data_IF_873252360740
#
_entry.id   IF_873252360740
#
_cell.length_a   1.000
_cell.length_b   1.000
_cell.length_c   1.000
_cell.angle_alpha   90.00
_cell.angle_beta   90.00
_cell.angle_gamma   90.00
#
_symmetry.space_group_name_H-M   'P 1'
#
loop_
_entity.id
_entity.type
_entity.pdbx_description
1 polymer ?
#
# COMPACT_ATOMS: atom_id res chain seq x y z
N UNK A 1 40.69 0.32 -45.78
CA UNK A 1 39.12 -0.06 -45.91
C UNK A 1 38.37 -0.90 -45.18
N UNK A 2 37.51 -0.42 -44.21
CA UNK A 2 36.82 -1.04 -43.64
C UNK A 2 35.75 -2.11 -43.95
N UNK A 3 35.23 -3.18 -43.66
CA UNK A 3 34.58 -3.65 -44.77
C UNK A 3 32.86 -3.01 -43.77
N UNK A 4 31.71 -2.52 -45.13
CA UNK A 4 30.54 -2.41 -44.84
C UNK A 4 29.79 -3.67 -44.25
N UNK A 5 29.84 -5.00 -43.78
CA UNK A 5 29.75 -5.71 -43.24
C UNK A 5 29.41 -5.97 -41.79
N UNK A 6 30.07 -5.40 -40.92
CA UNK A 6 29.96 -5.23 -39.80
C UNK A 6 28.94 -4.17 -39.37
N UNK A 7 28.30 -3.20 -39.57
CA UNK A 7 27.43 -2.52 -39.40
C UNK A 7 26.49 -3.02 -39.40
N UNK A 8 25.94 -4.01 -40.46
CA UNK A 8 24.72 -4.64 -40.19
C UNK A 8 24.20 -5.25 -39.31
N UNK A 9 25.31 -5.89 -39.03
CA UNK A 9 25.02 -7.06 -37.46
C UNK A 9 24.82 -6.35 -36.04
N UNK A 10 24.83 -5.49 -36.20
CA UNK A 10 24.71 -4.40 -34.75
C UNK A 10 23.07 -3.98 -34.65
N UNK A 11 22.59 -3.16 -36.02
CA UNK A 11 21.43 -2.91 -36.02
C UNK A 11 20.64 -3.48 -35.67
N UNK A 12 20.25 -4.85 -36.22
CA UNK A 12 19.80 -6.03 -36.08
C UNK A 12 19.65 -6.64 -34.60
N UNK A 13 20.21 -6.37 -33.63
CA UNK A 13 20.79 -6.86 -32.46
C UNK A 13 19.92 -5.87 -31.49
N UNK A 14 20.15 -4.28 -32.19
CA UNK A 14 19.36 -3.27 -31.09
C UNK A 14 17.60 -3.44 -31.13
N UNK A 15 16.88 -4.31 -32.42
CA UNK A 15 15.72 -4.27 -33.19
C UNK A 15 14.94 -5.32 -32.28
N UNK A 16 16.05 -6.77 -31.73
CA UNK A 16 16.02 -7.37 -31.10
C UNK A 16 15.56 -7.22 -29.10
N UNK A 17 16.05 -5.94 -28.89
CA UNK A 17 15.96 -5.85 -27.56
C UNK A 17 14.50 -4.80 -27.60
N UNK A 18 13.17 -5.12 -28.42
CA UNK A 18 12.07 -4.51 -28.29
C UNK A 18 11.71 -4.04 -27.01
N UNK A 19 12.13 -2.72 -26.78
CA UNK A 19 11.71 -2.11 -25.41
C UNK A 19 10.30 -2.02 -25.18
N UNK A 20 10.18 -3.34 -24.80
CA UNK A 20 8.95 -3.43 -24.26
C UNK A 20 8.43 -1.68 -23.38
N UNK A 21 6.88 -1.52 -23.66
CA UNK A 21 6.08 -0.36 -23.52
C UNK A 21 5.75 -0.97 -22.03
N UNK A 22 6.12 -0.34 -21.05
CA UNK A 22 5.85 -0.48 -19.79
C UNK A 22 4.55 -0.21 -19.44
N UNK A 23 3.36 -0.73 -20.09
CA UNK A 23 2.24 -0.44 -19.27
C UNK A 23 2.11 -0.85 -18.14
N UNK A 24 1.87 0.28 -17.02
CA UNK A 24 1.29 0.28 -15.79
C UNK A 24 0.10 -0.91 -15.78
N UNK A 25 0.18 -2.49 -15.54
CA UNK A 25 -0.74 -3.27 -15.14
C UNK A 25 -2.20 -3.06 -14.05
N UNK A 26 -3.24 -2.87 -14.78
CA UNK A 26 -4.24 -2.48 -13.90
C UNK A 26 -3.88 -3.04 -12.21
N UNK A 27 -4.35 -2.10 -11.38
CA UNK A 27 -4.77 -2.92 -9.93
C UNK A 27 -5.44 -3.84 -10.01
N UNK A 28 -4.92 -4.88 -9.98
CA UNK A 28 -5.63 -6.50 -10.29
C UNK A 28 -6.34 -6.80 -8.70
N UNK A 29 -7.04 -6.32 -7.64
CA UNK A 29 -7.20 -6.18 -6.10
C UNK A 29 -8.57 -7.36 -6.68
N UNK A 30 -8.90 -7.80 -5.48
CA UNK A 30 -10.40 -8.63 -5.18
C UNK A 30 -11.24 -7.85 -4.35
N UNK A 31 -10.71 -6.65 -3.67
CA UNK A 31 -11.12 -6.19 -2.25
C UNK A 31 -11.34 -6.81 -1.22
N UNK A 32 -10.09 -8.16 -0.96
CA UNK A 32 -9.65 -9.03 0.04
C UNK A 32 -8.50 -9.15 0.18
N UNK A 33 -8.32 -8.35 1.22
CA UNK A 33 -6.35 -7.94 1.67
C UNK A 33 -6.12 -9.18 1.40
N UNK A 34 -6.65 -10.60 2.50
CA UNK A 34 -6.13 -11.57 2.62
C UNK A 34 -6.08 -12.35 1.60
N UNK A 35 -6.65 -12.51 0.59
CA UNK A 35 -6.69 -12.91 -0.87
C UNK A 35 -5.27 -12.39 -1.70
N UNK A 36 -5.22 -10.78 -1.66
CA UNK A 36 -4.77 -10.14 -2.22
C UNK A 36 -3.16 -10.22 -2.28
N UNK A 37 -3.24 -10.12 -0.88
CA UNK A 37 -1.72 -9.96 -0.51
C UNK A 37 -1.49 -11.35 0.37
N UNK A 38 -1.66 -12.43 -0.51
CA UNK A 38 -1.52 -13.86 -0.01
C UNK A 38 -0.54 -14.58 -0.18
N UNK A 39 0.49 -14.30 1.52
CA UNK A 39 2.26 -14.94 1.04
C UNK A 39 2.61 -16.08 0.66
N UNK A 40 1.75 -17.10 0.61
CA UNK A 40 1.76 -18.23 0.09
C UNK A 40 2.16 -18.56 -1.46
N UNK A 41 1.67 -17.40 -2.13
CA UNK A 41 1.91 -16.81 -3.69
C UNK A 41 2.71 -16.23 -4.18
N UNK A 42 3.43 -15.58 -2.43
CA UNK A 42 4.54 -14.98 -2.67
C UNK A 42 6.35 -15.25 -2.84
N UNK A 43 6.25 -16.10 -4.54
CA UNK A 43 7.72 -16.66 -4.71
C UNK A 43 8.92 -15.90 -4.50
N UNK A 44 8.67 -14.44 -4.10
CA UNK A 44 10.02 -13.58 -4.39
C UNK A 44 9.76 -12.50 -3.01
N UNK A 45 9.22 -13.18 -2.09
CA UNK A 45 9.42 -12.16 -0.93
C UNK A 45 8.92 -11.02 -0.68
N UNK A 46 7.93 -10.58 -1.89
CA UNK A 46 7.69 -9.21 -2.14
C UNK A 46 6.55 -8.69 -1.07
N UNK A 47 5.24 -9.63 -0.14
CA UNK A 47 4.92 -9.30 0.27
C UNK A 47 5.05 -9.34 1.98
N UNK A 48 4.60 -7.92 2.67
CA UNK A 48 4.96 -7.94 4.60
C UNK A 48 3.79 -7.81 5.18
N UNK A 49 3.44 -8.88 5.71
CA UNK A 49 2.24 -8.81 6.75
C UNK A 49 2.26 -8.32 8.21
N UNK A 50 1.99 -6.98 8.62
CA UNK A 50 1.98 -6.42 10.22
C UNK A 50 1.03 -6.80 10.94
N UNK A 51 0.70 -7.38 11.48
CA UNK A 51 -0.23 -7.66 12.46
C UNK A 51 -0.42 -6.48 13.84
N UNK A 52 -1.60 -6.57 13.73
CA UNK A 52 -2.23 -5.34 14.60
C UNK A 52 -2.48 -6.54 15.67
N UNK A 53 -2.06 -5.90 17.09
CA UNK A 53 -2.86 -6.51 18.41
C UNK A 53 -4.29 -7.52 18.29
N UNK A 54 -4.16 -8.92 18.38
CA UNK A 54 -5.59 -9.60 17.67
C UNK A 54 -6.42 -9.67 18.67
N UNK A 55 -6.61 -8.57 19.76
CA UNK A 55 -7.85 -8.55 20.44
C UNK A 55 -8.47 -7.08 20.08
N UNK A 56 -9.24 -7.14 19.42
CA UNK A 56 -9.98 -5.80 18.61
C UNK A 56 -10.66 -5.11 20.00
N UNK A 57 -11.63 -5.99 20.75
CA UNK A 57 -12.30 -5.35 21.51
C UNK A 57 -11.58 -4.90 23.31
N UNK A 58 -10.39 -5.05 23.27
CA UNK A 58 -9.82 -4.58 24.20
C UNK A 58 -9.35 -2.94 23.93
N UNK A 59 -9.52 -3.07 22.51
CA UNK A 59 -8.64 -1.71 21.98
C UNK A 59 -9.88 -0.63 21.53
N UNK A 60 -11.05 -1.66 21.07
CA UNK A 60 -12.22 -0.59 19.95
C UNK A 60 -13.60 -0.39 21.03
N UNK A 61 -13.99 0.79 21.69
CA UNK A 61 -15.02 0.55 22.18
C UNK A 61 -16.08 0.38 20.93
N UNK A 62 -17.21 -0.64 20.99
CA UNK A 62 -18.58 -0.82 20.53
C UNK A 62 -19.57 -0.81 21.48
N UNK A 63 -20.86 -0.94 20.75
CA UNK A 63 -22.34 -0.86 21.03
C UNK A 63 -22.37 -2.24 21.96
N UNK A 64 -22.99 -2.63 23.04
CA UNK A 64 -23.14 -3.60 23.30
C UNK A 64 -23.79 -4.64 22.81
N UNK A 65 -25.32 -4.63 21.85
CA UNK A 65 -25.11 -4.97 20.79
C UNK A 65 -24.86 -5.65 19.60
N UNK A 66 -23.88 -5.02 18.90
CA UNK A 66 -22.66 -5.82 18.50
C UNK A 66 -22.03 -6.68 18.82
N UNK A 67 -21.16 -6.51 20.07
CA UNK A 67 -20.83 -7.89 21.00
C UNK A 67 -21.44 -9.26 21.13
N UNK A 68 -23.43 -8.76 21.47
CA UNK A 68 -23.75 -9.91 21.54
C UNK A 68 -24.46 -10.09 20.64
N UNK A 69 -23.87 -10.23 19.07
CA UNK A 69 -24.30 -10.42 18.19
C UNK A 69 -23.00 -11.17 17.38
N UNK A 70 -21.62 -10.79 18.04
CA UNK A 70 -20.55 -11.04 17.78
C UNK A 70 -20.38 -10.55 16.17
N UNK A 71 -20.18 -9.03 16.11
CA UNK A 71 -20.17 -8.42 15.19
C UNK A 71 -18.79 -7.50 15.94
N UNK A 72 -18.15 -6.93 15.01
CA UNK A 72 -16.68 -6.04 15.13
C UNK A 72 -17.33 -5.52 14.22
N UNK A 73 -16.59 -4.01 14.69
CA UNK A 73 -16.56 -2.28 14.00
C UNK A 73 -15.66 -2.46 12.86
N UNK A 74 -16.29 -2.05 11.87
CA UNK A 74 -15.17 -1.73 10.86
C UNK A 74 -14.15 -1.16 10.89
N UNK A 75 -13.47 -0.58 11.79
CA UNK A 75 -12.79 0.71 12.08
C UNK A 75 -11.48 -0.51 12.74
N UNK A 76 -11.83 -1.92 13.58
CA UNK A 76 -10.75 -2.63 14.55
C UNK A 76 -9.69 -3.11 12.91
N UNK A 77 -8.65 -2.66 13.18
CA UNK A 77 -7.28 -3.19 12.15
C UNK A 77 -7.14 -4.65 13.27
N UNK A 78 -7.23 -5.35 11.57
CA UNK A 78 -6.25 -6.52 12.25
C UNK A 78 -4.94 -6.63 11.42
N UNK A 79 -4.70 -6.57 10.91
CA UNK A 79 -2.73 -6.25 9.97
C UNK A 79 -2.90 -5.34 8.95
N UNK A 80 -1.76 -5.10 8.39
CA UNK A 80 -1.41 -3.99 7.34
C UNK A 80 -0.69 -4.91 6.37
N UNK A 81 -1.04 -5.40 4.87
CA UNK A 81 -0.74 -5.97 3.93
C UNK A 81 0.57 -5.29 3.16
N UNK A 82 1.86 -4.90 3.33
CA UNK A 82 1.62 -4.44 1.98
C UNK A 82 2.93 -5.62 0.65
N UNK A 83 2.97 -5.05 -0.43
CA UNK A 83 3.41 -5.53 -1.49
C UNK A 83 4.28 -4.31 -2.37
N UNK A 84 5.76 -4.51 -2.21
CA UNK A 84 6.29 -3.77 -3.29
C UNK A 84 6.75 -4.01 -4.65
N UNK A 85 6.62 -3.25 -5.59
CA UNK A 85 6.82 -3.78 -7.23
C UNK A 85 7.96 -2.73 -7.22
N UNK A 86 9.21 -3.60 -7.85
CA UNK A 86 10.81 -2.74 -8.08
C UNK A 86 10.33 -2.37 -9.09
N UNK A 87 9.90 -3.01 -10.14
CA UNK A 87 9.44 -2.69 -11.61
C UNK A 87 8.83 -1.48 -11.93
N UNK A 88 8.01 -1.35 -11.51
CA UNK A 88 7.12 -0.03 -11.27
C UNK A 88 7.68 1.17 -10.39
N UNK A 89 8.31 0.37 -9.30
CA UNK A 89 8.07 1.23 -8.25
C UNK A 89 7.08 1.81 -7.50
N UNK A 90 5.83 0.95 -7.47
CA UNK A 90 4.86 0.48 -7.07
C UNK A 90 4.58 0.14 -5.35
N UNK A 91 4.47 0.95 -4.11
CA UNK A 91 3.83 0.19 -3.48
C UNK A 91 2.49 -0.34 -3.17
N UNK A 92 1.75 -1.12 -3.19
CA UNK A 92 0.61 -2.11 -2.70
C UNK A 92 0.68 -2.02 -1.53
N UNK A 93 -0.66 -1.45 -0.80
CA UNK A 93 -1.66 -1.59 0.60
C UNK A 93 -2.65 -1.73 0.61
N UNK A 94 -3.04 -2.99 1.65
CA UNK A 94 -4.08 -3.07 2.08
C UNK A 94 -4.08 -3.03 3.31
N UNK A 95 -5.18 -2.47 4.01
CA UNK A 95 -5.83 -2.29 5.26
C UNK A 95 -6.69 -3.63 5.58
N UNK A 96 -6.29 -4.75 6.60
CA UNK A 96 -7.50 -5.74 6.60
C UNK A 96 -7.95 -5.29 8.24
N UNK A 97 -9.50 -5.11 8.08
CA UNK A 97 -10.02 -4.93 9.03
C UNK A 97 -11.10 -6.38 9.96
N UNK A 98 -11.28 -5.94 10.85
CA UNK A 98 -12.39 -7.43 11.07
C UNK A 98 -13.16 -7.58 10.52
N UNK A 99 -14.30 -6.49 9.72
CA UNK A 99 -15.52 -6.30 8.96
C UNK A 99 -15.34 -5.21 7.50
N UNK A 100 -16.38 -4.87 7.28
CA UNK A 100 -16.05 -3.79 6.35
C UNK A 100 -15.39 -2.89 6.67
N UNK A 101 -14.30 -2.37 6.03
CA UNK A 101 -13.73 -1.34 5.95
C UNK A 101 -14.26 0.11 6.35
N UNK A 102 -13.94 1.11 7.60
CA UNK A 102 -14.48 2.13 7.81
C UNK A 102 -16.41 2.00 7.73
N UNK A 103 -16.66 1.24 8.24
CA UNK A 103 -18.32 0.72 8.58
C UNK A 103 -18.03 0.79 9.99
N UNK A 104 -18.83 1.67 10.77
CA UNK A 104 -19.21 2.05 12.53
C UNK A 104 -20.11 0.38 12.76
N UNK A 105 -21.10 0.45 11.63
CA UNK A 105 -21.40 -1.15 12.56
C UNK A 105 -21.16 -2.37 11.51
N UNK A 106 -20.01 -2.61 10.89
CA UNK A 106 -19.75 -3.27 10.21
C UNK A 106 -20.63 -4.03 8.84
N UNK A 107 -21.17 -5.67 9.02
CA UNK A 107 -22.22 -6.00 8.30
C UNK A 107 -23.37 -5.72 9.34
N UNK A 108 -23.39 -4.85 10.35
CA UNK A 108 -24.40 -4.61 10.88
C UNK A 108 -25.74 -4.22 10.05
N UNK A 109 -27.00 -5.09 10.65
CA UNK A 109 -27.85 -4.63 10.02
C UNK A 109 -28.97 -3.16 10.81
N UNK A 110 -29.94 -3.22 9.94
CA UNK A 110 -30.84 -1.39 10.38
C UNK A 110 -30.76 -1.34 11.80
N UNK A 111 -30.91 -2.54 12.38
CA UNK A 111 -31.15 -2.33 14.14
C UNK A 111 -29.85 -1.97 14.72
N UNK A 112 -28.88 -1.97 14.57
CA UNK A 112 -27.83 -1.58 14.70
C UNK A 112 -27.47 -0.74 14.65
N UNK A 113 -27.93 0.41 13.48
CA UNK A 113 -27.96 1.54 12.96
C UNK A 113 -28.63 2.30 13.88
N UNK A 114 -29.88 2.06 13.95
CA UNK A 114 -30.86 2.32 14.88
C UNK A 114 -30.44 2.61 16.30
N UNK A 115 -29.76 1.68 16.75
CA UNK A 115 -29.29 1.70 18.23
C UNK A 115 -27.93 2.80 18.16
N UNK A 116 -27.37 2.49 17.19
CA UNK A 116 -26.20 4.09 17.39
C UNK A 116 -26.48 5.61 17.07
N UNK A 117 -27.98 5.65 16.48
CA UNK A 117 -28.64 6.46 16.36
C UNK A 117 -28.94 7.05 17.76
N UNK A 118 -30.41 6.03 18.60
CA UNK A 118 -30.03 6.36 20.00
C UNK A 118 -29.20 7.05 21.35
N UNK A 119 -27.89 6.57 20.03
CA UNK A 119 -26.92 6.95 21.26
C UNK A 119 -26.06 8.48 20.54
N UNK A 120 -26.93 8.92 19.49
CA UNK A 120 -26.12 10.58 19.07
C UNK A 120 -25.41 9.70 17.72
N UNK A 121 -24.92 8.86 17.25
CA UNK A 121 -24.12 8.45 16.43
C UNK A 121 -24.36 8.47 15.23
N UNK A 122 -23.67 8.71 14.17
CA UNK A 122 -24.31 8.05 12.63
C UNK A 122 -23.01 7.12 12.11
N UNK A 123 -23.61 6.08 11.02
CA UNK A 123 -22.77 5.62 9.99
C UNK A 123 -22.92 6.02 8.71
N UNK A 124 -22.89 7.22 8.24
CA UNK A 124 -23.05 7.62 6.93
C UNK A 124 -22.28 5.99 5.99
N UNK A 125 -23.08 6.15 4.26
CA UNK A 125 -23.12 5.20 3.57
C UNK A 125 -21.31 5.54 3.41
N UNK A 126 -20.61 4.44 3.58
CA UNK A 126 -19.58 4.42 2.72
C UNK A 126 -18.50 5.05 3.60
N UNK A 127 -16.97 5.48 2.90
CA UNK A 127 -16.57 6.53 3.63
C UNK A 127 -16.91 7.81 3.74
N UNK A 128 -17.80 8.41 4.32
CA UNK A 128 -18.51 8.99 4.10
C UNK A 128 -18.12 9.97 5.63
N UNK A 129 -18.78 11.26 4.70
CA UNK A 129 -18.61 12.06 6.43
C UNK A 129 -17.47 12.69 7.33
N UNK A 130 -17.38 12.27 8.49
CA UNK A 130 -15.73 12.40 8.69
C UNK A 130 -14.92 11.88 9.00
N UNK A 131 -15.43 10.21 8.64
CA UNK A 131 -14.89 8.59 8.49
C UNK A 131 -13.60 8.91 8.15
N UNK A 132 -12.66 8.21 8.22
CA UNK A 132 -10.85 8.33 8.16
C UNK A 132 -10.45 6.84 7.98
N UNK A 133 -9.57 6.64 6.64
CA UNK A 133 -8.38 5.27 6.88
C UNK A 133 -7.41 5.88 6.55
N UNK A 134 -6.12 6.21 7.14
CA UNK A 134 -5.43 6.42 6.81
C UNK A 134 -3.81 5.84 7.50
N UNK A 135 -3.34 5.74 6.30
CA UNK A 135 -1.51 4.98 6.99
C UNK A 135 -1.08 6.44 6.75
N UNK A 136 0.12 5.93 7.67
CA UNK A 136 1.46 6.86 8.03
C UNK A 136 2.66 6.24 7.42
N UNK A 137 3.64 6.54 6.80
CA UNK A 137 4.84 6.41 6.63
C UNK A 137 6.14 6.84 7.15
N UNK A 138 6.73 6.65 7.57
CA UNK A 138 8.30 7.42 7.98
C UNK A 138 9.21 6.23 7.84
N UNK A 139 10.45 6.98 8.16
CA UNK A 139 12.02 6.21 7.40
C UNK A 139 12.41 5.99 9.06
N UNK A 140 13.27 4.99 9.11
CA UNK A 140 13.75 5.00 10.47
C UNK A 140 14.48 5.80 11.31
N UNK A 141 14.46 6.08 12.86
CA UNK A 141 15.39 6.67 13.70
C UNK A 141 16.60 6.66 13.09
N UNK A 142 17.54 7.88 12.80
CA UNK A 142 19.10 8.11 12.66
C UNK A 142 19.79 7.38 13.73
N UNK A 143 19.36 7.58 14.94
CA UNK A 143 20.02 7.60 16.31
C UNK A 143 19.54 6.00 16.63
N UNK A 144 18.43 5.50 16.46
CA UNK A 144 17.72 4.46 17.41
C UNK A 144 16.76 3.45 16.19
N UNK A 145 17.41 2.26 15.27
CA UNK A 145 16.98 1.57 14.41
C UNK A 145 15.51 0.98 14.39
N UNK A 146 15.16 0.90 16.13
CA UNK A 146 14.07 0.13 16.56
C UNK A 146 12.74 1.41 16.95
N UNK A 147 13.42 2.49 16.36
CA UNK A 147 12.14 3.68 16.62
C UNK A 147 12.00 3.96 15.08
N UNK A 148 10.82 4.43 14.81
CA UNK A 148 10.35 5.62 13.81
C UNK A 148 10.85 6.52 13.94
N UNK A 149 11.37 6.91 12.58
CA UNK A 149 11.83 8.62 12.40
C UNK A 149 11.08 9.57 12.04
N UNK A 150 10.92 10.72 11.53
CA UNK A 150 10.37 11.44 10.89
C UNK A 150 8.85 10.59 10.04
N UNK A 151 7.66 11.18 9.90
CA UNK A 151 6.80 10.87 9.50
C UNK A 151 6.84 11.82 8.50
N UNK A 152 6.82 11.60 6.95
CA UNK A 152 6.85 12.19 5.73
C UNK A 152 6.00 11.88 4.42
N UNK A 153 4.93 11.28 5.14
CA UNK A 153 3.70 11.45 4.01
C UNK A 153 3.02 10.06 4.81
N UNK A 154 1.35 10.67 4.36
CA UNK A 154 0.32 9.61 4.45
C UNK A 154 -0.65 9.52 3.16
N UNK A 155 -1.28 8.27 3.13
CA UNK A 155 -2.08 7.98 2.13
C UNK A 155 -3.44 7.50 2.52
N UNK A 156 -4.61 7.38 2.25
CA UNK A 156 -6.09 7.07 2.57
C UNK A 156 -6.66 8.38 2.46
N UNK A 157 -7.62 7.99 3.00
CA UNK A 157 -9.22 9.00 2.93
C UNK A 157 -9.07 10.00 4.38
N UNK A 158 -8.56 11.39 4.36
CA UNK A 158 -8.60 12.05 5.32
C UNK A 158 -10.06 12.34 6.06
N UNK A 159 -10.09 13.04 7.01
CA UNK A 159 -11.36 13.19 8.01
C UNK A 159 -11.72 14.18 7.39
N UNK A 160 -11.26 15.68 7.23
CA UNK A 160 -11.35 16.69 6.62
C UNK A 160 -11.22 16.31 5.05
N UNK A 161 -12.95 16.03 4.07
CA UNK A 161 -13.41 16.55 2.84
C UNK A 161 -12.62 17.29 2.30
N UNK A 162 -12.40 18.69 3.08
CA UNK A 162 -11.96 19.56 1.87
C UNK A 162 -10.50 19.13 1.19
N UNK A 163 -9.50 18.46 1.90
CA UNK A 163 -8.18 18.24 1.45
C UNK A 163 -8.22 17.14 0.37
N UNK A 164 -9.20 16.47 0.38
CA UNK A 164 -8.98 15.43 -0.81
C UNK A 164 -10.39 15.06 -1.94
N UNK A 165 -11.28 15.87 -1.52
CA UNK A 165 -12.98 15.74 -2.16
C UNK A 165 -13.28 14.87 -1.18
N UNK A 166 -14.69 15.80 -1.36
CA UNK A 166 -16.15 14.40 -0.59
C UNK A 166 -15.94 13.26 -0.99
N UNK A 167 -16.89 12.47 -0.12
CA UNK A 167 -16.64 10.94 -0.44
C UNK A 167 -16.97 10.41 -1.98
N UNK A 168 -16.88 9.43 -1.97
CA UNK A 168 -16.14 8.27 -2.76
C UNK A 168 -14.75 8.49 -3.81
N UNK A 169 -13.63 9.09 -3.57
CA UNK A 169 -12.91 9.10 -4.26
C UNK A 169 -11.80 9.83 -3.59
N UNK A 170 -12.37 10.35 -1.84
CA UNK A 170 -11.44 11.18 -1.59
C UNK A 170 -9.86 10.59 -0.88
N UNK A 171 -9.40 9.49 -1.68
CA UNK A 171 -8.11 8.71 -1.46
C UNK A 171 -7.34 9.89 -2.29
N UNK A 172 -6.17 9.98 -1.18
CA UNK A 172 -5.03 11.13 -1.81
C UNK A 172 -3.60 10.66 -0.64
N UNK A 173 -2.69 10.89 -1.47
CA UNK A 173 -1.42 10.78 -0.58
C UNK A 173 -0.84 12.16 -0.60
N UNK A 174 -0.29 12.72 0.47
CA UNK A 174 0.38 13.72 0.96
C UNK A 174 1.30 13.87 1.45
N UNK A 175 2.05 14.77 2.17
CA UNK A 175 3.05 15.08 2.34
C UNK A 175 2.56 15.06 4.12
N UNK A 176 3.04 14.68 5.19
CA UNK A 176 2.80 14.36 6.10
C UNK A 176 2.78 15.85 6.64
N UNK A 177 1.68 17.10 7.70
CA UNK A 177 1.44 17.42 7.64
C UNK A 177 1.45 18.13 9.29
N UNK A 178 2.63 18.02 10.46
CA UNK A 178 2.73 17.84 11.53
C UNK A 178 2.16 19.04 12.37
N UNK A 179 2.22 20.43 11.48
CA UNK A 179 1.66 21.57 12.19
C UNK A 179 0.68 21.69 13.16
N UNK A 180 -0.20 20.62 12.98
CA UNK A 180 -1.79 20.73 13.91
C UNK A 180 -1.72 20.05 14.90
N UNK A 181 -0.20 19.21 15.46
CA UNK A 181 -0.52 18.37 16.46
C UNK A 181 -2.22 17.50 16.56
N UNK A 182 -2.67 17.25 15.34
CA UNK A 182 -3.70 16.74 14.64
C UNK A 182 -3.45 15.00 14.66
N UNK A 183 -4.47 13.82 15.28
CA UNK A 183 -4.37 12.57 14.97
C UNK A 183 -3.81 12.45 13.12
N UNK A 184 -3.68 11.28 12.83
CA UNK A 184 -3.37 10.37 11.65
C UNK A 184 -4.41 11.30 10.34
N UNK A 185 -5.64 11.01 10.81
CA UNK A 185 -6.79 11.20 10.13
C UNK A 185 -6.98 12.68 8.84
N UNK A 186 -6.39 13.36 10.17
CA UNK A 186 -6.18 15.13 9.63
C UNK A 186 -4.72 15.92 9.41
N UNK A 187 -3.33 14.56 9.45
CA UNK A 187 -2.10 15.36 9.02
C UNK A 187 -1.90 14.87 7.74
N UNK A 188 -2.92 15.39 6.86
CA UNK A 188 -2.44 15.34 5.31
C UNK A 188 -2.22 17.01 5.06
N UNK A 189 -0.93 16.97 4.52
CA UNK A 189 -0.38 18.30 3.47
C UNK A 189 -1.11 18.79 2.37
N UNK A 190 0.55 18.90 1.34
CA UNK A 190 0.20 19.17 -0.08
C UNK A 190 0.36 17.37 -0.61
N UNK A 191 -0.63 17.52 -1.43
CA UNK A 191 -0.76 16.42 -2.70
C UNK A 191 0.43 16.22 -2.82
N UNK A 192 1.48 14.76 -3.01
CA UNK A 192 2.34 13.66 -3.68
C UNK A 192 1.39 13.53 -5.32
N UNK A 193 1.57 14.14 -5.75
CA UNK A 193 1.00 14.27 -7.48
C UNK A 193 1.54 12.98 -8.07
N UNK A 194 2.95 12.72 -8.08
CA UNK A 194 4.32 12.24 -8.19
C UNK A 194 3.56 10.64 -7.93
N UNK A 195 3.36 10.76 -6.19
CA UNK A 195 3.47 9.24 -6.02
C UNK A 195 1.88 8.79 -5.54
N UNK A 196 0.66 9.40 -6.87
CA UNK A 196 -0.66 9.35 -6.29
C UNK A 196 -0.69 7.94 -7.01
N UNK A 197 -1.07 6.58 -6.46
CA UNK A 197 -2.12 5.63 -6.62
C UNK A 197 -3.50 6.14 -6.74
N UNK A 198 -3.85 4.66 -6.50
CA UNK A 198 -5.34 4.52 -7.12
C UNK A 198 -6.08 3.91 -5.96
N UNK A 199 -7.19 3.89 -5.36
CA UNK A 199 -7.71 3.06 -4.11
C UNK A 199 -9.01 1.87 -4.72
N UNK A 200 -8.26 1.23 -5.05
CA UNK A 200 -9.00 -0.44 -5.56
C UNK A 200 -11.06 -0.47 -5.60
N UNK A 201 -11.17 -0.20 -4.61
CA UNK A 201 -12.84 -0.25 -4.24
C UNK A 201 -13.02 0.72 -3.43
N UNK A 202 -13.92 1.00 -2.96
CA UNK A 202 -14.98 1.84 -1.78
C UNK A 202 -15.64 0.66 -0.74
N UNK A 203 -15.20 0.25 0.22
CA UNK A 203 -15.04 -0.81 0.88
C UNK A 203 -16.97 -0.96 1.34
N UNK A 204 -17.32 -2.50 1.21
CA UNK A 204 -18.93 -2.73 1.16
C UNK A 204 -18.57 -4.28 1.48
N UNK A 205 -19.57 -4.99 1.29
CA UNK A 205 -19.47 -6.68 1.93
C UNK A 205 -18.85 -7.03 0.52
N UNK A 206 -19.27 -6.69 -0.73
CA UNK A 206 -18.21 -7.52 -1.53
C UNK A 206 -16.70 -6.95 -1.64
N UNK A 207 -16.09 -6.12 -1.40
CA UNK A 207 -14.78 -5.76 -1.04
C UNK A 207 -14.72 -5.53 0.32
N UNK A 208 -14.45 -5.90 1.33
CA UNK A 208 -14.64 -5.65 2.90
C UNK A 208 -12.89 -4.59 2.88
N UNK A 209 -12.35 -5.49 2.14
CA UNK A 209 -10.73 -4.33 2.21
C UNK A 209 -10.44 -2.82 1.54
N UNK A 210 -9.82 -2.33 2.68
CA UNK A 210 -9.24 -0.76 2.50
C UNK A 210 -7.94 -0.89 1.65
N UNK A 211 -8.25 -1.13 -0.27
CA UNK A 211 -6.52 -1.63 -0.98
C UNK A 211 -6.48 -0.56 -1.45
N UNK A 212 -5.15 -0.13 -1.51
CA UNK A 212 -4.77 1.14 -3.04
C UNK A 212 -2.89 1.04 -3.10
N UNK A 213 -2.51 2.06 -4.29
CA UNK A 213 -1.44 1.75 -4.43
C UNK A 213 -0.61 3.30 -3.93
N UNK A 214 0.64 3.16 -3.94
CA UNK A 214 1.34 4.36 -3.79
C UNK A 214 1.94 4.20 -5.32
N UNK A 215 2.65 5.23 -6.12
CA UNK A 215 3.24 4.89 -7.31
C UNK A 215 4.66 5.86 -6.53
N UNK A 216 5.78 5.35 -7.06
CA UNK A 216 7.47 6.31 -7.25
C UNK A 216 7.60 6.15 -5.61
N UNK A 217 7.30 5.18 -5.24
CA UNK A 217 7.15 5.21 -3.71
C UNK A 217 8.61 5.03 -2.95
N UNK A 218 9.42 4.71 -3.78
CA UNK A 218 11.04 4.76 -3.38
C UNK A 218 11.38 6.30 -3.51
N UNK A 219 10.54 7.16 -4.59
CA UNK A 219 11.41 8.24 -4.44
C UNK A 219 10.54 9.63 -3.96
N UNK A 220 9.37 8.81 -3.08
CA UNK A 220 8.69 9.84 -2.16
C UNK A 220 9.36 10.79 -0.99
N UNK A 221 10.19 10.16 -1.03
CA UNK A 221 11.38 10.66 0.68
C UNK A 221 12.56 10.08 0.14
N UNK A 222 13.01 10.42 -0.73
CA UNK A 222 14.83 10.17 -0.83
C UNK A 222 15.68 9.65 0.23
N UNK A 223 16.07 8.75 0.67
CA UNK A 223 16.88 8.38 1.80
C UNK A 223 16.05 8.57 3.26
N UNK A 224 14.87 8.35 3.21
CA UNK A 224 14.09 8.44 4.46
C UNK A 224 13.13 7.46 4.22
N UNK A 225 12.44 6.89 3.16
CA UNK A 225 11.70 6.13 2.80
C UNK A 225 12.14 5.08 1.48
N UNK A 226 13.17 3.67 1.85
CA UNK A 226 13.35 2.83 0.87
C UNK A 226 13.08 1.45 1.37
N UNK A 227 12.55 0.87 0.59
CA UNK A 227 11.77 -0.35 0.64
C UNK A 227 13.08 -1.57 0.91
N UNK A 228 13.75 -1.09 0.52
CA UNK A 228 15.01 -2.35 0.15
C UNK A 228 16.13 -2.18 1.97
N UNK A 229 15.42 -0.77 2.73
CA UNK A 229 16.07 -0.65 4.07
C UNK A 229 15.40 -1.04 5.23
N UNK A 230 13.93 -1.31 4.49
CA UNK A 230 12.54 -1.06 5.51
C UNK A 230 12.08 0.21 6.07
N UNK A 231 11.23 0.73 6.25
CA UNK A 231 10.51 1.28 6.52
C UNK A 231 9.28 1.40 8.10
N UNK A 232 8.78 2.43 8.05
CA UNK A 232 8.08 2.49 9.43
C UNK A 232 6.35 2.97 9.31
N UNK A 233 5.47 2.46 9.34
CA UNK A 233 3.88 2.35 9.24
C UNK A 233 2.93 2.85 10.35
N UNK A 234 2.65 3.57 10.09
CA UNK A 234 0.81 3.77 11.47
C UNK A 234 -0.27 3.47 10.90
N UNK A 235 -1.31 2.75 11.32
CA UNK A 235 -2.55 3.24 10.46
C UNK A 235 -3.52 3.68 11.55
N UNK A 236 -4.65 4.36 11.28
CA UNK A 236 -5.81 4.92 11.56
C UNK A 236 -7.40 4.49 10.80
N UNK A 237 -8.39 4.24 11.42
CA UNK A 237 -9.04 3.64 11.16
C UNK A 237 -10.58 4.57 11.86
N UNK A 238 -11.27 5.07 11.65
CA UNK A 238 -12.44 5.66 12.73
C UNK A 238 -13.17 6.99 12.20
N UNK A 239 -14.21 7.27 13.00
CA UNK A 239 -14.71 8.62 12.48
C UNK A 239 -15.41 9.67 13.79
N UNK A 240 -15.00 10.68 13.89
CA UNK A 240 -15.76 11.73 15.60
C UNK A 240 -17.27 11.18 15.49
N UNK A 241 -17.88 11.24 14.07
CA UNK A 241 -19.47 11.20 14.74
C UNK A 241 -20.50 9.66 14.64
N UNK A 242 -19.40 8.79 15.13
CA UNK A 242 -20.28 7.77 15.29
C UNK A 242 -19.91 7.25 16.73
N UNK A 243 -20.22 8.06 17.65
CA UNK A 243 -20.33 7.86 19.05
C UNK A 243 -21.47 6.74 19.16
N UNK A 244 -21.12 5.89 19.74
CA UNK A 244 -20.21 5.40 20.93
C UNK A 244 -19.36 4.83 20.40
N UNK A 245 -18.94 4.27 19.35
CA UNK A 245 -17.84 3.31 18.24
C UNK A 245 -16.50 4.19 18.11
N UNK A 246 -15.49 3.22 19.36
CA UNK A 246 -14.18 4.25 18.73
C UNK A 246 -13.44 3.90 17.91
N UNK A 247 -12.58 4.80 18.09
CA UNK A 247 -11.57 4.36 16.16
C UNK A 247 -10.59 3.35 17.35
N UNK A 248 -9.45 3.42 16.16
CA UNK A 248 -8.48 2.48 15.82
C UNK A 248 -7.01 3.04 15.88
N UNK A 249 -6.00 2.94 16.09
CA UNK A 249 -4.50 3.36 15.51
C UNK A 249 -3.58 2.56 16.61
N UNK A 250 -3.29 2.20 14.74
CA UNK A 250 -2.10 1.04 15.24
C UNK A 250 -0.90 1.40 16.14
N UNK A 251 -0.60 2.72 16.63
CA UNK A 251 1.31 3.12 16.39
C UNK A 251 1.85 2.59 15.33
N UNK A 252 3.36 3.24 15.32
CA UNK A 252 3.97 3.26 14.31
C UNK A 252 4.90 1.71 14.77
N UNK A 253 4.59 0.17 13.28
CA UNK A 253 4.98 -0.64 13.20
C UNK A 253 5.98 -1.47 12.11
N UNK A 254 6.88 -1.85 12.62
CA UNK A 254 8.14 -1.92 11.51
C UNK A 254 7.91 -2.76 10.26
N UNK A 255 8.19 -2.03 8.90
CA UNK A 255 8.37 -3.20 7.97
C UNK A 255 9.99 -3.07 7.46
N UNK A 256 9.80 -4.34 7.60
CA UNK A 256 10.93 -5.13 7.62
C UNK A 256 11.25 -4.73 5.83
N UNK A 257 12.68 -4.82 5.20
CA UNK A 257 12.81 -4.52 4.39
C UNK A 257 12.43 -5.37 2.97
N UNK A 258 11.97 -5.23 1.46
CA UNK A 258 11.75 -5.97 1.17
C UNK A 258 12.48 -7.23 0.35
N UNK A 259 12.56 -8.21 0.04
CA UNK A 259 13.40 -9.01 -0.43
C UNK A 259 14.65 -8.41 -2.39
N UNK A 260 15.57 -9.03 -2.32
CA UNK A 260 15.90 -8.71 -3.61
C UNK A 260 15.39 -9.25 -4.31
N UNK A 261 14.63 -9.11 -5.44
CA UNK A 261 14.18 -9.42 -6.56
C UNK A 261 15.36 -10.11 -7.59
N UNK A 262 14.95 -11.27 -7.08
CA UNK A 262 15.99 -12.79 -8.03
C UNK A 262 15.46 -12.08 -8.95
N UNK A 263 16.09 -12.13 -10.33
CA UNK A 263 15.97 -11.88 -11.51
C UNK A 263 14.74 -13.44 -12.00
N UNK A 264 13.79 -12.73 -13.07
CA UNK A 264 13.49 -14.19 -13.27
C UNK A 264 14.28 -15.07 -14.07
N UNK A 265 13.96 -16.44 -14.20
CA UNK A 265 14.58 -17.34 -15.00
C UNK A 265 15.04 -16.83 -16.47
N UNK A 266 13.96 -16.20 -16.86
CA UNK A 266 13.73 -15.87 -18.29
C UNK A 266 15.13 -14.67 -18.29
N UNK A 267 15.13 -13.60 -17.29
CA UNK A 267 15.94 -12.91 -17.82
C UNK A 267 17.66 -13.43 -17.73
N UNK A 268 17.88 -14.21 -16.37
CA UNK A 268 19.05 -15.45 -16.55
C UNK A 268 19.33 -15.82 -17.66
N UNK A 269 18.50 -16.65 -18.44
CA UNK A 269 18.59 -17.09 -19.60
C UNK A 269 19.01 -15.92 -20.99
N UNK A 270 18.54 -15.01 -20.51
CA UNK A 270 18.44 -13.65 -21.94
C UNK A 270 20.20 -13.25 -21.51
N UNK A 271 20.51 -12.92 -20.23
CA UNK A 271 22.09 -12.60 -19.71
C UNK A 271 23.14 -13.84 -20.27
N UNK A 272 22.84 -15.52 -19.53
CA UNK A 272 23.35 -16.45 -20.34
C UNK A 272 23.56 -16.62 -22.12
N UNK A 273 22.22 -16.29 -22.75
CA UNK A 273 22.37 -16.49 -24.18
C UNK A 273 23.43 -14.82 -24.83
N UNK A 274 23.35 -13.68 -23.93
CA UNK A 274 24.27 -12.15 -24.01
C UNK A 274 25.86 -12.61 -24.14
N UNK A 275 26.04 -13.30 -22.83
CA UNK A 275 27.24 -13.20 -22.03
C UNK A 275 27.95 -14.46 -23.76
N UNK A 276 27.12 -15.46 -23.90
CA UNK A 276 27.83 -16.68 -24.84
C UNK A 276 28.12 -16.63 -25.92
N UNK A 277 27.20 -15.42 -26.61
CA UNK A 277 27.92 -15.03 -28.09
C UNK A 277 28.52 -13.60 -27.81
N UNK A 278 28.90 -13.13 -26.61
CA UNK A 278 29.65 -12.02 -26.72
C UNK A 278 31.06 -13.44 -26.49
N UNK A 279 31.04 -13.47 -26.02
CA UNK A 279 32.04 -14.69 -25.73
C UNK A 279 32.68 -15.48 -27.20
N UNK A 280 31.26 -16.07 -27.84
CA UNK A 280 31.63 -16.84 -29.12
C UNK A 280 32.31 -15.86 -30.05
N UNK A 281 31.97 -14.53 -30.24
CA UNK A 281 32.83 -13.36 -31.28
C UNK A 281 33.99 -13.13 -30.79
N UNK A 282 34.07 -13.07 -29.38
CA UNK A 282 35.55 -13.06 -29.39
C UNK A 282 36.56 -13.77 -29.50
N UNK A 283 36.51 -15.59 -29.45
CA UNK A 283 37.07 -16.32 -29.51
C UNK A 283 37.16 -16.53 -30.77
N UNK A 284 35.78 -15.59 -32.03
CA UNK A 284 36.27 -16.36 -33.63
C UNK A 284 37.51 -14.85 -33.80
N UNK A 285 37.37 -14.13 -33.22
CA UNK A 285 38.26 -12.86 -33.37
C UNK A 285 39.91 -12.86 -33.21
N UNK A 286 39.58 -13.75 -32.23
CA UNK A 286 41.43 -14.58 -32.00
C UNK A 286 41.78 -15.32 -32.81
N UNK A 287 41.00 -15.92 -33.86
CA UNK A 287 41.66 -16.90 -34.73
C UNK A 287 41.73 -16.48 -36.28
N UNK A 288 42.04 -15.21 -36.08
CA UNK A 288 42.36 -14.60 -37.54
C UNK A 288 43.45 -13.57 -37.30
N UNK A 289 44.36 -13.81 -36.82
CA UNK A 289 45.64 -13.12 -36.22
C UNK A 289 46.66 -14.48 -36.08
#
# INVERSE_FOLDING_TARGET
MVSRNALRWTLATLTLLGASSVSADPINFTGFVENDFNKANDPNDKIRIISVDPDPLNRITQLPQMTAQNIINGYAIKDMRLQYDKATDTLSVGLNTYSIAGSAIGNGGPDIAKALADYGGVDPAHIGGLKSITVAFAGANPVDSNSHGPVVAVAGIPSDKSLAGPGLIGFNVAAYNGSNNKSLQNSYGATLTNNLGTLAFDPSAAHPGFEFTIKNFSHMAPGVLDPKDGFWVAAYAGSPNDNPIGEESSGFLHVPSFGAQVPEPATVLSWTIVAAAAGAVRLRRRRVV
#
